data_IF_559928742143
#
_entry.id   IF_559928742143
#
_cell.length_a   1.000
_cell.length_b   1.000
_cell.length_c   1.000
_cell.angle_alpha   90.00
_cell.angle_beta   90.00
_cell.angle_gamma   90.00
#
_symmetry.space_group_name_H-M   'P 1'
#
loop_
_entity.id
_entity.type
_entity.pdbx_description
1 polymer ?
#
# COMPACT_ATOMS: atom_id res chain seq x y z
N UNK A 1 -8.33 9.19 -31.47
CA UNK A 1 -7.27 8.68 -31.14
C UNK A 1 -7.70 7.38 -30.19
N UNK A 2 -8.57 7.34 -29.86
CA UNK A 2 -9.51 6.13 -28.35
C UNK A 2 -10.53 5.46 -28.79
N UNK A 3 -10.88 5.23 -30.38
CA UNK A 3 -11.72 4.41 -30.66
C UNK A 3 -10.81 2.84 -31.42
N UNK A 4 -10.26 2.67 -30.73
CA UNK A 4 -9.20 1.19 -31.37
C UNK A 4 -9.12 0.26 -30.10
N UNK A 5 -9.94 0.50 -28.73
CA UNK A 5 -10.01 -0.78 -27.82
C UNK A 5 -11.34 -1.83 -28.59
N UNK A 6 -10.60 -2.50 -29.43
CA UNK A 6 -11.74 -4.02 -29.31
C UNK A 6 -12.74 -4.16 -27.72
N UNK A 7 -14.24 -4.12 -28.13
CA UNK A 7 -15.03 -4.03 -26.63
C UNK A 7 -14.67 -5.65 -26.81
N UNK A 8 -13.78 -6.24 -26.51
CA UNK A 8 -13.38 -7.77 -26.32
C UNK A 8 -13.64 -8.30 -25.00
N UNK A 9 -15.10 -8.29 -24.67
CA UNK A 9 -15.27 -8.60 -23.25
C UNK A 9 -14.39 -9.97 -22.63
N UNK A 10 -13.81 -10.58 -23.62
CA UNK A 10 -12.39 -11.90 -23.28
C UNK A 10 -11.51 -11.39 -22.68
N UNK A 11 -10.96 -10.37 -23.48
CA UNK A 11 -9.69 -9.34 -23.05
C UNK A 11 -9.72 -8.63 -21.72
N UNK A 12 -11.24 -8.15 -21.57
CA UNK A 12 -11.39 -7.88 -19.96
C UNK A 12 -11.42 -8.73 -19.13
N UNK A 13 -12.37 -10.09 -19.52
CA UNK A 13 -12.48 -11.18 -18.12
C UNK A 13 -11.66 -11.63 -18.29
N UNK A 14 -10.15 -11.93 -19.05
CA UNK A 14 -8.55 -12.12 -18.39
C UNK A 14 -8.44 -10.97 -17.93
N UNK A 15 -7.99 -9.68 -18.05
CA UNK A 15 -6.99 -8.77 -17.50
C UNK A 15 -7.97 -8.89 -16.13
N UNK A 16 -8.96 -9.30 -15.65
CA UNK A 16 -9.72 -8.89 -14.52
C UNK A 16 -9.50 -10.16 -13.84
N UNK A 17 -9.12 -11.05 -14.48
CA UNK A 17 -8.83 -12.80 -13.83
C UNK A 17 -7.34 -12.86 -13.46
N UNK A 18 -6.54 -12.14 -14.12
CA UNK A 18 -5.10 -12.26 -13.78
C UNK A 18 -5.06 -11.19 -12.36
N UNK A 19 -5.46 -9.95 -12.78
CA UNK A 19 -5.18 -9.09 -11.73
C UNK A 19 -5.66 -9.72 -10.12
N UNK A 20 -7.10 -10.09 -10.39
CA UNK A 20 -7.63 -10.76 -8.99
C UNK A 20 -6.41 -12.50 -8.54
N UNK A 21 -6.19 -12.71 -9.62
CA UNK A 21 -5.02 -13.67 -9.04
C UNK A 21 -3.77 -13.34 -8.65
N UNK A 22 -3.13 -12.13 -8.84
CA UNK A 22 -1.78 -11.39 -8.54
C UNK A 22 -2.83 -11.13 -7.08
N UNK A 23 -3.47 -10.03 -6.97
CA UNK A 23 -3.98 -9.69 -5.56
C UNK A 23 -4.02 -11.05 -4.75
N UNK A 24 -4.78 -11.73 -4.92
CA UNK A 24 -4.99 -13.59 -4.04
C UNK A 24 -3.48 -13.50 -3.74
N UNK A 25 -2.88 -13.69 -4.39
CA UNK A 25 -1.27 -14.11 -4.38
C UNK A 25 -0.48 -13.22 -3.85
N UNK A 26 -0.64 -11.77 -3.90
CA UNK A 26 0.07 -10.64 -2.89
C UNK A 26 -0.66 -10.61 -1.61
N UNK A 27 -1.76 -11.60 -1.21
CA UNK A 27 -2.45 -11.03 -0.13
C UNK A 27 -2.16 -12.25 0.57
N UNK A 28 -2.17 -13.43 0.16
CA UNK A 28 -1.76 -14.74 0.50
C UNK A 28 -0.77 -14.90 1.75
N UNK A 29 0.62 -14.54 1.58
CA UNK A 29 1.46 -14.10 2.36
C UNK A 29 0.71 -13.17 3.83
N UNK A 30 0.21 -11.90 3.49
CA UNK A 30 -0.74 -11.08 4.66
C UNK A 30 -1.79 -11.77 5.36
N UNK A 31 -2.25 -12.77 4.48
CA UNK A 31 -3.42 -13.86 5.78
C UNK A 31 -2.85 -15.04 6.25
N UNK A 32 -1.31 -15.12 5.70
CA UNK A 32 -0.27 -16.26 6.82
C UNK A 32 -0.35 -15.71 7.81
N UNK A 33 0.17 -14.32 7.94
CA UNK A 33 0.95 -13.41 8.92
C UNK A 33 -0.30 -13.36 10.07
N UNK A 34 -1.35 -12.82 9.26
CA UNK A 34 -2.48 -12.62 10.43
C UNK A 34 -2.52 -13.56 11.75
N UNK A 35 -2.79 -15.27 11.24
CA UNK A 35 -2.53 -16.12 12.21
C UNK A 35 -1.91 -16.23 13.14
N UNK A 36 -0.47 -16.18 12.44
CA UNK A 36 0.63 -16.25 12.49
C UNK A 36 0.74 -15.07 14.23
N UNK A 37 0.43 -13.77 13.56
CA UNK A 37 0.13 -12.65 14.63
C UNK A 37 -0.42 -13.17 15.99
N UNK A 38 -1.22 -13.92 16.05
CA UNK A 38 -2.50 -14.78 16.97
C UNK A 38 -1.97 -15.64 17.39
N UNK A 39 -0.50 -16.25 17.04
CA UNK A 39 -0.06 -17.47 17.82
C UNK A 39 1.16 -17.33 18.99
N UNK A 40 0.89 -17.70 20.11
CA UNK A 40 1.32 -17.10 20.92
C UNK A 40 2.62 -17.74 21.73
N UNK A 41 3.35 -18.29 20.50
CA UNK A 41 4.79 -19.15 21.23
C UNK A 41 5.88 -18.52 20.58
N UNK A 42 7.33 -18.13 21.19
CA UNK A 42 8.06 -17.95 20.59
C UNK A 42 9.57 -19.10 19.95
N UNK A 43 8.29 -20.18 19.98
CA UNK A 43 9.10 -21.47 20.19
C UNK A 43 7.70 -22.49 18.86
N UNK A 44 8.11 -22.75 18.07
CA UNK A 44 7.51 -24.11 17.22
C UNK A 44 6.84 -25.13 18.09
N UNK A 45 6.17 -24.98 18.66
CA UNK A 45 5.36 -26.23 19.60
C UNK A 45 4.15 -26.66 19.34
N UNK A 46 3.66 -27.45 19.02
CA UNK A 46 2.69 -28.24 18.56
C UNK A 46 1.94 -29.19 20.22
N UNK A 47 1.00 -28.98 21.17
CA UNK A 47 -0.13 -27.89 20.43
C UNK A 47 -0.61 -26.54 21.52
N UNK A 48 -1.15 -25.76 20.89
CA UNK A 48 -1.64 -24.44 21.34
C UNK A 48 -2.69 -25.16 22.21
N UNK A 49 -2.85 -24.81 23.46
CA UNK A 49 -3.75 -24.30 24.90
C UNK A 49 -4.57 -23.22 24.99
N UNK A 50 -3.92 -21.93 24.03
CA UNK A 50 -4.42 -20.33 24.42
C UNK A 50 -3.90 -19.53 23.08
N UNK A 51 -5.16 -18.82 22.99
CA UNK A 51 -4.94 -17.67 22.01
C UNK A 51 -4.28 -16.55 22.58
N UNK A 52 -2.93 -15.70 22.46
CA UNK A 52 -2.35 -15.18 23.40
C UNK A 52 -2.65 -13.50 22.76
N UNK A 53 -3.40 -12.66 22.82
CA UNK A 53 -3.33 -11.55 23.25
C UNK A 53 -1.91 -10.40 23.35
N UNK A 54 -1.01 -11.26 23.92
CA UNK A 54 -0.01 -10.72 24.93
C UNK A 54 0.97 -9.86 23.82
N UNK A 55 1.00 -9.87 22.33
CA UNK A 55 1.54 -9.10 21.45
C UNK A 55 0.83 -7.60 21.22
N UNK A 56 -0.34 -7.70 21.59
CA UNK A 56 -1.30 -6.42 21.43
C UNK A 56 -0.96 -5.70 22.78
N UNK A 57 -0.98 -6.52 24.01
CA UNK A 57 -1.13 -5.93 24.98
C UNK A 57 0.37 -5.32 25.13
N UNK A 58 1.98 -6.00 24.87
CA UNK A 58 2.95 -5.62 24.83
C UNK A 58 3.21 -4.32 23.80
N UNK A 59 2.26 -4.23 22.61
CA UNK A 59 2.67 -3.53 21.93
C UNK A 59 1.40 -1.98 22.05
N UNK A 60 0.86 -2.60 23.50
CA UNK A 60 -0.12 -1.19 23.94
C UNK A 60 0.30 -0.64 24.90
N UNK A 61 1.27 -1.65 25.56
CA UNK A 61 1.82 -1.22 27.15
C UNK A 61 3.03 -0.86 27.01
N UNK A 62 3.76 -0.57 25.85
CA UNK A 62 5.03 0.14 26.17
C UNK A 62 5.11 1.45 25.43
N UNK A 63 5.53 1.86 26.32
CA UNK A 63 5.97 3.52 26.16
C UNK A 63 6.59 3.66 24.62
N UNK A 64 7.93 2.39 24.42
CA UNK A 64 8.30 2.78 23.07
C UNK A 64 8.02 2.24 21.97
N UNK A 65 6.65 1.53 21.87
CA UNK A 65 6.05 0.82 20.66
C UNK A 65 4.89 2.12 20.70
N UNK A 66 4.75 2.95 21.84
CA UNK A 66 3.72 4.07 21.54
C UNK A 66 4.13 5.01 20.71
N UNK A 67 5.17 5.63 21.19
CA UNK A 67 5.86 6.55 21.00
C UNK A 67 6.55 6.27 19.33
N UNK A 68 7.41 5.44 18.93
CA UNK A 68 7.48 4.94 17.74
C UNK A 68 5.86 4.97 16.91
N UNK A 69 4.77 4.45 17.13
CA UNK A 69 3.70 4.81 16.47
C UNK A 69 3.29 6.33 16.48
N UNK A 70 3.34 7.32 17.39
CA UNK A 70 3.22 8.47 17.57
C UNK A 70 3.89 9.09 16.51
N UNK A 71 5.44 9.01 16.51
CA UNK A 71 6.21 9.52 16.06
C UNK A 71 6.18 9.16 14.29
N UNK A 72 5.93 8.15 13.70
CA UNK A 72 5.53 7.51 12.60
C UNK A 72 4.31 8.47 11.73
N UNK A 73 3.52 8.44 12.69
CA UNK A 73 2.17 8.86 12.70
C UNK A 73 2.17 10.77 12.40
N UNK A 74 2.92 11.20 13.16
CA UNK A 74 3.39 13.27 13.11
C UNK A 74 3.79 13.02 11.57
N UNK A 75 5.29 12.34 11.65
CA UNK A 75 5.96 12.56 10.32
C UNK A 75 5.21 11.96 9.50
N UNK A 76 4.96 11.41 8.88
CA UNK A 76 4.17 10.82 8.09
C UNK A 76 2.56 11.62 7.36
N UNK A 77 2.19 12.44 8.48
CA UNK A 77 0.99 12.89 8.38
C UNK A 77 1.99 14.69 7.22
N UNK A 78 2.79 14.69 7.95
CA UNK A 78 3.25 16.07 8.24
C UNK A 78 4.16 16.06 6.66
N UNK A 79 4.66 15.00 6.23
CA UNK A 79 5.77 14.68 5.18
C UNK A 79 3.98 14.85 3.80
N UNK A 80 2.76 13.66 4.37
CA UNK A 80 1.94 13.99 3.34
C UNK A 80 1.50 14.98 2.97
N UNK A 81 1.33 16.03 4.03
CA UNK A 81 0.58 17.52 3.59
C UNK A 81 1.59 18.12 2.92
N UNK A 82 3.09 18.28 2.91
CA UNK A 82 3.86 19.16 2.54
C UNK A 82 4.17 18.80 1.01
N UNK A 83 4.21 16.90 0.97
CA UNK A 83 4.66 16.55 -0.42
C UNK A 83 3.43 16.38 -1.67
N UNK A 84 2.29 16.43 -0.75
CA UNK A 84 0.80 16.39 -1.44
C UNK A 84 0.93 17.63 -2.44
N UNK A 85 0.48 18.88 -1.97
CA UNK A 85 0.65 20.11 -2.54
C UNK A 85 1.91 20.45 -3.44
N UNK A 86 2.93 20.19 -2.81
CA UNK A 86 4.40 20.50 -3.98
C UNK A 86 4.55 19.90 -5.10
N UNK A 87 3.65 18.47 -4.83
CA UNK A 87 3.36 17.69 -6.33
C UNK A 87 2.82 17.64 -7.25
N UNK A 88 1.57 18.59 -6.72
CA UNK A 88 0.65 19.09 -7.46
C UNK A 88 0.92 20.26 -8.02
N UNK A 89 1.66 21.12 -7.60
CA UNK A 89 1.66 22.65 -8.29
C UNK A 89 2.75 22.17 -8.90
N UNK A 90 3.61 21.33 -8.72
CA UNK A 90 4.80 20.81 -9.94
C UNK A 90 3.68 20.06 -11.38
N UNK A 91 3.16 19.45 -10.80
CA UNK A 91 2.10 18.37 -11.83
C UNK A 91 1.21 19.53 -12.54
N UNK A 92 0.91 20.82 -11.74
CA UNK A 92 0.49 21.99 -12.49
C UNK A 92 1.35 22.91 -13.44
N UNK A 93 2.35 22.98 -12.59
CA UNK A 93 3.69 24.01 -13.28
C UNK A 93 3.90 23.11 -14.43
N UNK A 94 3.99 22.08 -14.51
CA UNK A 94 4.74 21.02 -15.86
C UNK A 94 3.38 21.17 -16.87
N UNK A 95 2.07 20.87 -16.55
CA UNK A 95 1.36 21.27 -17.61
C UNK A 95 1.07 22.44 -18.17
N UNK A 96 1.29 23.22 -17.76
CA UNK A 96 1.04 24.96 -18.05
C UNK A 96 2.26 25.42 -18.53
N UNK A 97 3.13 25.00 -18.27
CA UNK A 97 4.85 25.46 -18.79
C UNK A 97 5.56 24.06 -19.63
N UNK A 98 4.93 23.11 -20.12
CA UNK A 98 5.31 21.80 -20.63
C UNK A 98 4.92 22.29 -22.22
N UNK A 99 4.55 22.77 -22.37
CA UNK A 99 3.41 23.47 -23.48
C UNK A 99 4.38 24.19 -24.39
N UNK A 100 5.84 25.03 -23.46
CA UNK A 100 6.58 26.00 -24.10
C UNK A 100 7.99 24.66 -24.38
N UNK A 101 8.32 23.38 -23.68
CA UNK A 101 9.20 22.20 -24.33
C UNK A 101 8.70 21.04 -25.13
N UNK A 102 7.28 21.05 -25.04
CA UNK A 102 6.73 20.31 -25.94
C UNK A 102 6.50 20.92 -27.33
N UNK A 103 6.76 22.13 -27.41
CA UNK A 103 6.62 22.54 -28.88
C UNK A 103 7.99 22.36 -29.62
N UNK A 104 8.78 22.17 -28.62
CA UNK A 104 10.59 22.43 -29.43
C UNK A 104 10.69 20.60 -29.68
N UNK A 105 9.78 19.38 -29.10
CA UNK A 105 10.00 18.06 -29.67
C UNK A 105 8.87 18.06 -30.92
N UNK A 106 8.37 18.79 -31.23
CA UNK A 106 7.75 18.97 -32.48
C UNK A 106 7.59 19.45 -33.82
N UNK A 107 8.94 20.39 -33.53
CA UNK A 107 10.06 21.08 -34.80
C UNK A 107 11.01 20.18 -35.17
#
# INVERSE_FOLDING_TARGET
>A
MLEAYPQNRLARIVLWSFAALVMAFLMLPTLVVVPLSFSASNLLEFPPHAYSLRWYENFFGSATWMAALRTSLILGTLTALIAVPFALLACISMNRLGGKTAATIQS
#
